data_IF_573174169488
#
_entry.id   IF_573174169488
#
_cell.length_a   1.000
_cell.length_b   1.000
_cell.length_c   1.000
_cell.angle_alpha   90.00
_cell.angle_beta   90.00
_cell.angle_gamma   90.00
#
_symmetry.space_group_name_H-M   'P 1'
#
loop_
_entity.id
_entity.type
_entity.pdbx_description
1 polymer ?
#
# COMPACT_ATOMS: atom_id res chain seq x y z
N UNK A 1 4.25 0.06 -11.54
CA UNK A 1 4.76 -0.44 -10.02
C UNK A 1 4.58 -2.08 -9.87
N UNK A 2 5.82 -2.04 -8.90
CA UNK A 2 6.11 -3.16 -7.90
C UNK A 2 5.48 -2.95 -6.44
N UNK A 3 4.20 -3.95 -6.32
CA UNK A 3 4.15 -4.20 -4.60
C UNK A 3 5.08 -4.87 -4.29
N UNK A 4 5.60 -3.58 -2.88
CA UNK A 4 6.99 -4.27 -1.98
C UNK A 4 6.24 -5.59 -1.60
N UNK A 5 7.01 -6.48 -1.45
CA UNK A 5 6.86 -7.62 -0.83
C UNK A 5 6.60 -7.36 1.15
N UNK A 6 7.43 -6.49 1.23
CA UNK A 6 7.45 -6.13 2.80
C UNK A 6 6.23 -5.05 2.91
N UNK A 7 5.95 -4.31 2.11
CA UNK A 7 4.60 -3.99 2.06
C UNK A 7 2.89 -4.66 2.50
N UNK A 8 3.27 -6.13 1.49
CA UNK A 8 2.19 -7.09 1.77
C UNK A 8 2.31 -7.75 3.17
N UNK A 9 3.88 -7.91 3.79
CA UNK A 9 4.40 -8.52 4.87
C UNK A 9 3.45 -7.29 6.14
N UNK A 10 4.13 -6.21 6.30
CA UNK A 10 3.67 -5.68 6.79
C UNK A 10 1.81 -5.12 7.20
N UNK A 11 1.18 -5.26 6.24
CA UNK A 11 -0.27 -5.05 6.01
C UNK A 11 -0.66 -6.15 6.64
N UNK A 12 -0.16 -7.50 6.31
CA UNK A 12 -0.58 -8.77 6.58
C UNK A 12 -0.81 -9.41 7.97
N UNK A 13 0.46 -8.83 8.10
CA UNK A 13 1.44 -8.77 9.92
C UNK A 13 -0.04 -8.19 11.11
N UNK A 14 -0.33 -6.74 10.35
CA UNK A 14 -1.16 -5.92 11.18
C UNK A 14 -2.64 -6.69 10.83
N UNK A 15 -3.02 -6.78 10.36
CA UNK A 15 -4.12 -7.75 9.87
C UNK A 15 -4.16 -9.24 10.74
N UNK A 16 -3.20 -9.90 10.60
CA UNK A 16 -3.28 -10.80 11.73
C UNK A 16 -3.23 -10.95 13.18
N UNK A 17 -2.29 -10.06 13.12
CA UNK A 17 -2.04 -9.34 15.03
C UNK A 17 -3.34 -8.59 15.58
N UNK A 18 -4.01 -8.12 15.04
CA UNK A 18 -5.21 -7.50 15.40
C UNK A 18 -6.09 -8.56 15.54
N UNK A 19 -6.27 -9.32 14.30
CA UNK A 19 -7.19 -10.55 14.45
C UNK A 19 -6.49 -11.73 16.04
N UNK A 20 -5.83 -11.62 16.59
CA UNK A 20 -5.32 -12.31 17.37
C UNK A 20 -4.29 -13.34 17.21
N UNK A 21 -3.90 -13.48 15.90
CA UNK A 21 -2.57 -14.40 15.64
C UNK A 21 -3.09 -15.80 15.14
N UNK A 22 -4.09 -16.18 14.33
CA UNK A 22 -4.54 -17.55 14.45
C UNK A 22 -3.54 -18.07 13.40
N UNK A 23 -2.94 -19.41 14.03
CA UNK A 23 -2.11 -19.79 13.08
C UNK A 23 -3.14 -20.96 12.46
N UNK A 24 -2.40 -20.33 11.03
CA UNK A 24 -2.90 -20.79 9.84
C UNK A 24 -3.45 -19.93 8.76
N UNK A 25 -3.95 -18.99 9.29
CA UNK A 25 -5.09 -18.02 8.55
C UNK A 25 -4.05 -17.28 7.86
N UNK A 26 -2.12 -17.39 8.21
CA UNK A 26 -1.68 -15.82 7.81
C UNK A 26 -1.27 -16.01 6.36
N UNK A 27 -1.89 -16.75 5.53
CA UNK A 27 -1.83 -17.02 4.16
C UNK A 27 -2.99 -16.15 3.42
N UNK A 28 -4.22 -16.60 4.29
CA UNK A 28 -5.55 -15.41 4.38
C UNK A 28 -5.19 -14.21 4.36
N UNK A 29 -4.38 -14.16 5.32
CA UNK A 29 -4.18 -12.30 5.44
C UNK A 29 -2.94 -11.74 4.48
N UNK A 30 -2.35 -12.81 4.38
CA UNK A 30 -1.38 -12.14 2.96
C UNK A 30 -1.63 -11.68 1.52
N UNK A 31 -3.32 -12.43 1.21
CA UNK A 31 -3.69 -12.29 0.18
C UNK A 31 -4.52 -11.19 0.30
N UNK A 32 -5.14 -10.66 1.30
CA UNK A 32 -6.29 -10.16 1.32
C UNK A 32 -5.38 -8.86 1.53
N UNK A 33 -4.07 -8.67 2.00
CA UNK A 33 -3.29 -7.30 2.30
C UNK A 33 -2.97 -6.76 0.58
N UNK A 34 -2.48 -7.74 -0.10
CA UNK A 34 -2.07 -8.19 -1.60
C UNK A 34 -2.91 -7.29 -2.03
N UNK A 35 -4.51 -7.83 -2.13
CA UNK A 35 -5.71 -7.43 -3.04
C UNK A 35 -5.53 -6.03 -2.61
N UNK A 36 -5.65 -5.68 -1.35
CA UNK A 36 -5.75 -4.03 -0.87
C UNK A 36 -4.60 -3.13 -0.96
N UNK A 37 -3.52 -3.25 -0.92
CA UNK A 37 -1.91 -2.57 -1.38
C UNK A 37 -2.41 -2.56 -3.52
N UNK A 38 -2.53 -3.45 -3.62
CA UNK A 38 -2.84 -3.16 -5.05
C UNK A 38 -3.72 -2.62 -5.81
N UNK A 39 -4.73 -2.06 -4.81
CA UNK A 39 -6.11 -1.15 -5.17
C UNK A 39 -5.71 0.00 -4.87
N UNK A 40 -5.20 0.13 -3.42
CA UNK A 40 -4.39 1.54 -3.09
C UNK A 40 -3.32 1.85 -4.21
N UNK A 41 -2.33 0.98 -4.28
CA UNK A 41 -1.27 1.59 -5.56
C UNK A 41 -2.15 1.43 -6.99
N UNK A 42 -3.00 1.34 -7.58
CA UNK A 42 -3.68 1.57 -8.63
C UNK A 42 -4.18 3.01 -8.40
N UNK A 43 -5.05 3.58 -7.23
CA UNK A 43 -5.47 4.06 -6.97
C UNK A 43 -4.30 5.42 -7.06
N UNK A 44 -3.37 5.73 -6.15
CA UNK A 44 -2.05 6.41 -6.16
C UNK A 44 -1.61 6.39 -7.44
N UNK A 45 -1.55 5.48 -8.41
CA UNK A 45 -0.98 5.42 -9.68
C UNK A 45 -1.72 6.79 -10.92
N UNK A 46 -3.05 6.27 -10.57
CA UNK A 46 -4.08 7.39 -11.00
C UNK A 46 -4.13 8.33 -10.33
N UNK A 47 -3.72 8.55 -9.15
CA UNK A 47 -3.69 9.29 -8.28
C UNK A 47 -2.58 10.29 -8.32
N UNK A 48 -1.74 10.27 -9.11
CA UNK A 48 -0.91 11.14 -9.34
C UNK A 48 -1.21 12.47 -10.01
N UNK A 49 -2.04 13.26 -9.08
CA UNK A 49 -1.72 14.78 -9.74
C UNK A 49 -0.46 14.98 -9.97
N UNK A 50 0.00 15.01 -11.17
CA UNK A 50 1.15 16.29 -11.57
C UNK A 50 1.03 17.65 -10.88
N UNK A 51 0.68 17.70 -9.33
CA UNK A 51 0.42 18.87 -8.85
C UNK A 51 1.34 18.66 -7.38
N UNK A 52 2.42 18.70 -7.77
CA UNK A 52 3.45 19.54 -6.54
C UNK A 52 4.54 19.54 -7.38
N UNK A 53 4.82 20.07 -8.51
CA UNK A 53 6.14 21.25 -8.89
C UNK A 53 6.18 22.55 -8.35
N UNK A 54 6.77 22.84 -7.10
CA UNK A 54 6.12 23.76 -6.41
C UNK A 54 7.04 24.96 -7.81
N UNK A 55 5.77 26.19 -8.14
CA UNK A 55 6.16 26.94 -9.01
C UNK A 55 7.62 27.52 -9.07
N UNK A 56 7.68 28.02 -10.13
CA UNK A 56 9.53 28.38 -10.29
C UNK A 56 8.68 30.23 -9.93
N UNK A 57 8.26 30.50 -8.66
CA UNK A 57 8.13 32.11 -8.20
C UNK A 57 9.55 32.48 -8.43
N UNK A 58 10.49 32.91 -9.31
CA UNK A 58 11.82 33.44 -9.20
C UNK A 58 11.84 33.91 -10.60
N UNK A 59 11.51 34.71 -10.99
CA UNK A 59 11.37 35.30 -12.50
C UNK A 59 10.99 37.00 -12.35
N UNK A 60 11.89 38.11 -12.54
CA UNK A 60 11.70 39.43 -12.42
C UNK A 60 11.40 40.32 -11.53
#
# INVERSE_FOLDING_TARGET
MKIDDQAIRARAYRLWEAAGSPENEEERFWHEAERQLKEEQIQHELKTPDTCRPDLSGAA
#
